data_IF_094721079095
#
_entry.id   IF_094721079095
#
_cell.length_a   1.000
_cell.length_b   1.000
_cell.length_c   1.000
_cell.angle_alpha   90.00
_cell.angle_beta   90.00
_cell.angle_gamma   90.00
#
_symmetry.space_group_name_H-M   'P 1'
#
loop_
_entity.id
_entity.type
_entity.pdbx_description
1 polymer ?
#
# COMPACT_ATOMS: atom_id res chain seq x y z
N UNK A 1 -4.34 -6.96 -8.04
CA UNK A 1 -5.64 -7.40 -8.31
C UNK A 1 -6.14 -5.66 -8.51
N UNK A 2 -7.05 -5.52 -8.77
CA UNK A 2 -7.62 -4.18 -9.31
C UNK A 2 -8.75 -4.19 -8.16
N UNK A 3 -9.06 -3.30 -7.59
CA UNK A 3 -10.22 -3.39 -6.11
C UNK A 3 -10.89 -2.48 -7.09
N UNK A 4 -11.12 -1.76 -8.22
CA UNK A 4 -11.98 -0.74 -8.67
C UNK A 4 -13.50 -1.77 -9.42
N UNK A 5 -12.81 -3.31 -9.06
CA UNK A 5 -14.40 -4.32 -9.20
C UNK A 5 -14.40 -4.40 -10.58
N UNK A 6 -13.91 -4.13 -11.93
CA UNK A 6 -14.26 -4.40 -13.16
C UNK A 6 -14.75 -5.56 -13.60
N UNK A 7 -15.16 -6.52 -12.83
CA UNK A 7 -14.71 -7.85 -13.03
C UNK A 7 -16.23 -8.36 -12.80
N UNK A 8 -16.61 -9.80 -12.50
CA UNK A 8 -17.88 -10.10 -12.30
C UNK A 8 -18.08 -10.28 -10.74
N UNK A 9 -19.50 -10.78 -10.45
CA UNK A 9 -19.85 -10.37 -9.14
C UNK A 9 -18.61 -11.63 -7.90
N UNK A 10 -18.11 -12.58 -8.66
CA UNK A 10 -17.14 -13.37 -8.01
C UNK A 10 -15.78 -12.28 -7.52
N UNK A 11 -15.48 -11.27 -8.62
CA UNK A 11 -14.31 -10.86 -8.46
C UNK A 11 -14.52 -9.51 -7.54
N UNK A 12 -15.47 -9.14 -7.42
CA UNK A 12 -16.23 -7.94 -6.36
C UNK A 12 -16.09 -8.55 -5.17
N UNK A 13 -16.57 -9.55 -4.65
CA UNK A 13 -16.78 -10.44 -3.63
C UNK A 13 -14.95 -10.59 -2.93
N UNK A 14 -13.83 -11.16 -3.90
CA UNK A 14 -13.18 -11.81 -3.67
C UNK A 14 -12.11 -10.20 -3.05
N UNK A 15 -12.64 -9.25 -3.78
CA UNK A 15 -11.81 -7.75 -3.71
C UNK A 15 -11.84 -7.56 -2.43
N UNK A 16 -13.46 -7.67 -1.83
CA UNK A 16 -14.30 -7.21 -0.74
C UNK A 16 -13.24 -8.26 0.47
N UNK A 17 -13.56 -9.63 0.52
CA UNK A 17 -12.72 -10.42 1.24
C UNK A 17 -11.64 -9.65 1.48
N UNK A 18 -10.70 -9.65 0.11
CA UNK A 18 -9.53 -9.05 0.42
C UNK A 18 -9.32 -7.85 1.37
N UNK A 19 -10.07 -6.89 1.32
CA UNK A 19 -10.07 -5.45 1.82
C UNK A 19 -10.30 -5.73 3.25
N UNK A 20 -11.43 -6.43 3.73
CA UNK A 20 -11.67 -7.04 4.94
C UNK A 20 -10.80 -7.71 5.98
N UNK A 21 -10.12 -8.82 5.02
CA UNK A 21 -9.12 -9.26 5.52
C UNK A 21 -7.60 -8.92 6.01
N UNK A 22 -7.56 -7.57 5.11
CA UNK A 22 -6.48 -6.50 5.33
C UNK A 22 -6.31 -5.46 6.16
N UNK A 23 -7.59 -5.29 6.67
CA UNK A 23 -8.15 -3.90 6.95
C UNK A 23 -7.24 -4.31 8.77
N UNK A 24 -6.94 -4.45 9.23
CA UNK A 24 -6.53 -4.57 10.67
C UNK A 24 -4.88 -3.78 10.23
N UNK A 25 -4.06 -4.47 9.58
CA UNK A 25 -2.75 -4.37 8.81
C UNK A 25 -3.10 -2.72 7.75
N UNK A 26 -4.05 -2.54 7.22
CA UNK A 26 -3.93 -1.11 6.51
C UNK A 26 -4.02 -0.03 7.69
N UNK A 27 -5.01 -0.36 8.80
CA UNK A 27 -5.06 0.65 9.94
C UNK A 27 -3.75 0.68 10.92
N UNK A 28 -3.06 -0.20 10.88
CA UNK A 28 -1.96 -0.12 11.92
C UNK A 28 -0.99 0.66 10.87
N UNK A 29 -0.95 0.15 9.34
CA UNK A 29 0.60 0.61 8.69
C UNK A 29 -0.12 2.41 8.80
N UNK A 30 -1.13 3.24 8.78
CA UNK A 30 -2.01 4.04 8.49
C UNK A 30 -1.61 4.88 10.14
N UNK A 31 -1.95 4.09 11.20
CA UNK A 31 -0.65 4.57 12.81
C UNK A 31 -0.04 5.19 12.58
N UNK A 32 1.20 4.09 12.13
CA UNK A 32 2.64 4.12 11.91
C UNK A 32 2.72 5.36 10.87
N UNK A 33 2.22 5.61 10.14
CA UNK A 33 2.44 6.82 9.35
C UNK A 33 2.12 8.20 10.08
N UNK A 34 0.88 8.46 10.38
CA UNK A 34 0.59 9.27 11.37
C UNK A 34 1.30 9.54 12.33
N UNK A 35 1.76 8.29 13.28
CA UNK A 35 2.67 8.78 14.00
C UNK A 35 4.24 9.69 13.70
N UNK A 36 5.13 9.10 12.32
CA UNK A 36 5.90 9.35 12.25
C UNK A 36 5.98 9.86 10.93
N UNK A 37 5.13 10.65 10.40
CA UNK A 37 5.09 11.30 8.92
C UNK A 37 3.69 12.07 9.26
N UNK A 38 3.45 13.22 10.19
CA UNK A 38 2.46 13.41 10.32
C UNK A 38 1.80 14.22 9.42
N UNK A 39 2.41 15.31 8.53
CA UNK A 39 2.47 16.38 7.42
C UNK A 39 1.56 16.03 6.19
N UNK A 40 2.78 14.46 5.81
CA UNK A 40 2.53 13.50 4.69
C UNK A 40 0.82 12.88 4.99
N UNK A 41 0.72 12.50 5.76
CA UNK A 41 -0.11 11.96 6.30
C UNK A 41 -1.55 11.89 6.20
N UNK A 42 -1.65 13.34 6.28
CA UNK A 42 -2.65 14.53 6.38
C UNK A 42 -2.95 14.70 5.07
N UNK A 43 -1.97 14.92 3.97
CA UNK A 43 -2.28 15.05 2.47
C UNK A 43 -2.71 14.25 1.77
N UNK A 44 -1.82 12.56 2.20
CA UNK A 44 -2.60 11.35 1.71
C UNK A 44 -3.90 11.13 2.05
N UNK A 45 -4.04 11.29 3.41
CA UNK A 45 -5.49 11.04 3.40
C UNK A 45 -6.45 12.30 3.16
N UNK A 46 -6.44 13.03 2.75
CA UNK A 46 -6.89 14.38 2.22
C UNK A 46 -7.31 13.45 0.70
N UNK A 47 -6.42 13.40 -0.16
CA UNK A 47 -6.40 12.91 -1.38
C UNK A 47 -7.19 11.34 -1.34
N UNK A 48 -6.61 10.77 -0.68
CA UNK A 48 -7.80 9.25 -0.29
C UNK A 48 -9.29 9.53 -0.01
N UNK A 49 -9.04 10.66 0.69
CA UNK A 49 -11.05 10.58 0.59
C UNK A 49 -11.59 11.73 -0.41
N UNK A 50 -10.63 12.30 -1.00
CA UNK A 50 -11.16 13.07 -2.50
C UNK A 50 -11.30 11.45 -3.49
N UNK A 51 -10.90 10.51 -3.49
CA UNK A 51 -11.04 8.97 -4.39
C UNK A 51 -12.10 7.97 -3.69
N UNK A 52 -12.71 7.86 -2.26
CA UNK A 52 -13.61 7.88 -1.97
C UNK A 52 -14.63 6.90 -2.54
N UNK A 53 -14.90 7.68 -3.31
CA UNK A 53 -15.93 7.41 -4.72
C UNK A 53 -15.58 6.15 -5.38
N UNK A 54 -14.37 5.59 -5.30
CA UNK A 54 -13.84 4.65 -6.24
C UNK A 54 -13.80 3.48 -5.26
N UNK A 55 -13.86 3.85 -4.38
CA UNK A 55 -13.33 2.88 -3.44
C UNK A 55 -14.47 2.76 -2.14
N UNK A 56 -15.59 2.47 -1.56
CA UNK A 56 -15.98 2.98 -0.54
C UNK A 56 -15.52 2.41 0.94
N UNK A 57 -14.51 1.98 0.83
CA UNK A 57 -14.47 0.27 1.96
C UNK A 57 -13.06 0.67 2.59
N UNK A 58 -12.30 1.20 2.27
CA UNK A 58 -10.99 1.72 3.05
C UNK A 58 -10.80 2.62 3.46
N UNK A 59 -10.36 2.80 4.98
CA UNK A 59 -10.57 3.88 6.02
C UNK A 59 -9.17 4.52 6.13
N UNK A 60 -8.47 3.98 5.08
CA UNK A 60 -6.50 4.68 5.50
C UNK A 60 -6.46 5.48 4.79
N UNK A 61 -5.41 6.37 4.76
CA UNK A 61 -4.70 7.10 3.86
C UNK A 61 -4.08 6.83 2.54
N UNK A 62 -4.81 5.50 2.09
CA UNK A 62 -3.90 4.94 0.89
C UNK A 62 -5.18 4.76 -0.03
N UNK A 63 -4.69 4.61 -1.19
CA UNK A 63 -6.14 3.70 -2.69
C UNK A 63 -5.50 3.04 -2.37
N UNK A 64 -4.34 2.56 -2.64
CA UNK A 64 -3.97 1.32 -3.21
C UNK A 64 -3.13 0.24 -2.13
N UNK A 65 -3.41 -1.07 -2.50
CA UNK A 65 -2.22 -2.20 -1.46
C UNK A 65 -1.97 -3.03 -2.49
N UNK A 66 -0.43 -3.28 -2.52
CA UNK A 66 -0.01 -4.51 -3.53
C UNK A 66 0.23 -5.35 -2.51
N UNK A 67 0.38 -6.68 -2.41
CA UNK A 67 0.63 -7.69 -1.98
C UNK A 67 1.15 -8.58 -2.81
N UNK A 68 2.50 -9.27 -2.76
CA UNK A 68 3.67 -9.52 -3.49
C UNK A 68 4.06 -10.38 -2.34
N UNK A 69 4.70 -11.83 -3.55
CA UNK A 69 4.86 -13.03 -2.83
C UNK A 69 6.08 -12.93 -3.80
N UNK A 70 7.05 -13.22 -3.05
CA UNK A 70 8.66 -13.54 -3.33
C UNK A 70 9.18 -12.34 -4.59
N UNK A 71 8.69 -11.29 -4.19
CA UNK A 71 9.15 -10.05 -5.21
C UNK A 71 10.83 -10.20 -5.29
N UNK A 72 11.10 -10.17 -6.26
CA UNK A 72 12.74 -9.82 -6.75
C UNK A 72 12.06 -8.99 -8.09
N UNK A 73 12.72 -7.64 -7.40
CA UNK A 73 12.63 -7.22 -9.21
C UNK A 73 13.84 -6.31 -9.25
N UNK A 74 14.11 -5.49 -10.26
CA UNK A 74 15.19 -4.40 -10.73
C UNK A 74 15.04 -3.19 -10.32
N UNK A 75 15.95 -2.37 -10.52
CA UNK A 75 16.02 -0.87 -10.21
C UNK A 75 15.22 -0.49 -10.96
N UNK A 76 14.00 0.32 -10.48
CA UNK A 76 13.15 1.04 -10.32
C UNK A 76 12.35 2.44 -10.13
N UNK A 77 11.59 2.92 -11.21
CA UNK A 77 11.35 4.30 -10.39
C UNK A 77 9.43 4.60 -10.74
N UNK A 78 8.49 4.22 -9.05
CA UNK A 78 7.34 4.35 -9.16
C UNK A 78 6.94 5.68 -9.85
N UNK A 79 6.28 6.58 -11.04
CA UNK A 79 6.06 7.36 -11.59
C UNK A 79 4.83 7.86 -10.85
N UNK A 80 3.96 6.76 -10.57
CA UNK A 80 2.83 7.18 -10.33
C UNK A 80 2.62 7.44 -8.80
N UNK A 81 3.26 6.91 -8.16
CA UNK A 81 3.13 7.26 -6.61
C UNK A 81 3.09 8.99 -6.38
N UNK A 82 2.18 9.27 -5.09
CA UNK A 82 2.24 10.73 -4.99
C UNK A 82 3.11 10.51 -3.49
N UNK A 83 4.46 11.12 -3.28
CA UNK A 83 4.94 11.42 -2.36
C UNK A 83 5.61 10.53 -1.85
N UNK A 84 4.69 9.47 -0.92
CA UNK A 84 4.92 8.66 -0.07
C UNK A 84 4.51 7.93 -0.60
N UNK A 85 5.16 6.55 -0.56
CA UNK A 85 4.94 4.92 -0.48
C UNK A 85 5.03 4.19 1.13
N UNK A 86 4.52 3.14 1.38
CA UNK A 86 4.75 2.80 2.23
C UNK A 86 5.26 0.75 2.12
N UNK A 87 5.95 0.78 2.14
CA UNK A 87 7.06 -0.89 1.75
C UNK A 87 6.55 -1.41 3.43
N UNK A 88 6.19 -2.36 3.69
CA UNK A 88 6.26 -3.41 4.88
C UNK A 88 6.63 -4.93 4.01
N UNK A 89 7.83 -5.54 4.83
CA UNK A 89 8.14 -6.79 5.05
C UNK A 89 7.85 -7.84 5.88
N UNK A 90 7.55 -8.78 5.83
CA UNK A 90 6.46 -9.87 6.34
C UNK A 90 6.87 -11.43 6.19
N UNK A 91 6.65 -12.40 6.77
CA UNK A 91 7.02 -13.42 7.00
C UNK A 91 8.38 -13.64 7.20
N UNK A 92 8.59 -15.07 6.86
CA UNK A 92 10.15 -16.02 7.61
C UNK A 92 10.85 -15.93 6.13
N UNK A 93 11.88 -15.13 6.04
CA UNK A 93 12.46 -15.60 4.71
C UNK A 93 14.16 -14.68 5.01
N UNK A 94 15.40 -14.94 3.96
CA UNK A 94 16.07 -15.01 4.21
C UNK A 94 16.61 -14.00 2.35
N UNK A 95 17.16 -12.85 3.23
CA UNK A 95 17.49 -11.84 1.90
C UNK A 95 16.35 -10.65 1.67
N UNK A 96 15.92 -10.50 1.09
CA UNK A 96 15.02 -9.41 0.93
C UNK A 96 15.30 -7.75 1.21
N UNK A 97 16.74 -7.40 0.48
CA UNK A 97 17.62 -6.15 1.02
C UNK A 97 16.34 -5.52 0.14
N UNK A 98 16.03 -3.97 0.65
CA UNK A 98 15.93 -3.32 -0.31
C UNK A 98 17.18 -2.35 -0.60
N UNK A 99 17.44 -2.22 -1.48
CA UNK A 99 18.41 -1.04 -2.21
C UNK A 99 17.91 0.35 -3.17
N UNK A 100 18.46 1.42 -2.16
CA UNK A 100 17.98 2.41 -2.62
C UNK A 100 19.25 3.53 -2.93
N UNK A 101 19.56 3.42 -4.38
CA UNK A 101 21.00 3.40 -5.46
C UNK A 101 21.06 4.97 -5.21
N UNK A 102 20.25 5.91 -5.34
CA UNK A 102 20.27 7.65 -5.30
C UNK A 102 20.43 8.10 -3.76
N UNK A 103 20.52 7.15 -2.83
CA UNK A 103 20.26 7.39 -0.87
C UNK A 103 21.65 6.76 -1.06
N UNK A 104 22.99 5.77 -1.78
CA UNK A 104 23.49 4.79 -1.58
C UNK A 104 23.40 3.90 -0.20
N UNK A 105 21.80 3.53 0.00
CA UNK A 105 21.43 2.76 0.85
C UNK A 105 21.05 1.08 1.12
N UNK A 106 21.70 0.59 1.39
CA UNK A 106 20.79 -1.06 1.29
C UNK A 106 20.38 -1.47 2.70
N UNK A 107 19.18 -1.79 2.76
CA UNK A 107 18.45 -1.73 3.92
C UNK A 107 17.87 -2.97 3.77
N UNK A 108 18.39 -3.95 5.28
CA UNK A 108 18.58 -5.22 5.48
C UNK A 108 17.53 -6.02 6.24
#
# INVERSE_FOLDING_TARGET
MDLRGNGSAADARTARNYIVATAPQQKYLDMLLKAHAPLEYAQLKKSAEAGRWITDSTEGCTLGLATIWKLQVGVHLDHKDWELCMIVCGGNFTGGELYLPDLGLCLA
#
